data_IF_887359774914
#
_entry.id   IF_887359774914
#
_cell.length_a   1.000
_cell.length_b   1.000
_cell.length_c   1.000
_cell.angle_alpha   90.00
_cell.angle_beta   90.00
_cell.angle_gamma   90.00
#
_symmetry.space_group_name_H-M   'P 1'
#
loop_
_entity.id
_entity.type
_entity.pdbx_description
1 polymer ?
#
# COMPACT_ATOMS: atom_id res chain seq x y z
N UNK A 1 36.43 -47.52 27.91
CA UNK A 1 37.32 -46.29 27.93
C UNK A 1 37.05 -45.93 26.15
N UNK A 2 35.71 -46.50 25.71
CA UNK A 2 35.51 -45.71 24.04
C UNK A 2 34.25 -44.85 24.12
N UNK A 3 33.51 -44.95 25.16
CA UNK A 3 32.09 -43.86 24.96
C UNK A 3 32.37 -42.51 25.58
N UNK A 4 33.43 -42.11 26.03
CA UNK A 4 34.09 -40.60 26.09
C UNK A 4 34.58 -40.28 25.35
N UNK A 5 35.43 -40.45 24.21
CA UNK A 5 35.60 -40.19 22.54
C UNK A 5 34.20 -39.94 22.14
N UNK A 6 33.91 -41.06 21.78
CA UNK A 6 32.45 -40.78 21.13
C UNK A 6 31.56 -39.57 21.45
N UNK A 7 31.04 -39.26 22.50
CA UNK A 7 30.14 -37.98 23.07
C UNK A 7 31.03 -36.71 22.77
N UNK A 8 32.45 -37.14 22.83
CA UNK A 8 33.47 -35.85 22.40
C UNK A 8 33.06 -35.15 20.91
N UNK A 9 33.78 -36.28 20.07
CA UNK A 9 33.05 -36.31 18.84
C UNK A 9 31.58 -35.57 18.27
N UNK A 10 30.46 -35.99 18.79
CA UNK A 10 29.19 -35.91 18.70
C UNK A 10 28.94 -34.47 18.92
N UNK A 11 29.69 -33.56 19.91
CA UNK A 11 29.91 -32.72 20.87
C UNK A 11 30.55 -31.61 19.87
N UNK A 12 31.79 -31.90 19.13
CA UNK A 12 32.71 -31.19 18.53
C UNK A 12 31.67 -30.41 17.30
N UNK A 13 31.07 -32.19 16.63
CA UNK A 13 30.74 -31.91 15.48
C UNK A 13 29.39 -30.92 15.48
N UNK A 14 28.61 -30.95 16.42
CA UNK A 14 27.28 -29.94 17.13
C UNK A 14 27.85 -28.86 16.78
N UNK A 15 29.19 -28.57 17.74
CA UNK A 15 29.64 -26.82 17.97
C UNK A 15 30.47 -26.39 16.45
N UNK A 16 30.65 -27.64 15.44
CA UNK A 16 31.38 -26.89 14.21
C UNK A 16 30.19 -26.55 13.37
N UNK A 17 29.38 -26.99 13.98
CA UNK A 17 27.41 -26.78 13.24
C UNK A 17 27.13 -25.56 13.47
N UNK A 18 27.21 -25.10 14.55
CA UNK A 18 27.09 -24.06 15.63
C UNK A 18 27.69 -22.85 15.07
N UNK A 19 29.04 -23.02 14.60
CA UNK A 19 30.01 -22.45 14.66
C UNK A 19 30.31 -21.92 13.11
N UNK A 20 29.53 -22.36 12.03
CA UNK A 20 29.26 -22.09 10.65
C UNK A 20 28.54 -21.62 10.43
N UNK A 21 27.08 -21.65 11.28
CA UNK A 21 25.66 -20.55 11.62
C UNK A 21 26.11 -19.49 12.18
N UNK A 22 27.21 -19.40 12.78
CA UNK A 22 27.22 -18.03 13.69
C UNK A 22 28.11 -17.01 13.09
N UNK A 23 29.02 -17.68 12.08
CA UNK A 23 30.21 -17.07 11.39
C UNK A 23 29.26 -16.45 10.08
N UNK A 24 28.10 -16.91 9.64
CA UNK A 24 27.01 -16.57 8.64
C UNK A 24 26.52 -15.58 9.12
N UNK A 25 26.46 -15.25 10.70
CA UNK A 25 25.25 -14.38 11.11
C UNK A 25 25.45 -12.83 10.99
N UNK A 26 26.72 -12.68 10.45
CA UNK A 26 27.26 -11.13 10.10
C UNK A 26 26.43 -10.89 8.01
N UNK A 27 25.40 -11.88 7.63
CA UNK A 27 24.94 -11.54 6.82
C UNK A 27 23.37 -12.35 7.01
N UNK A 28 22.35 -11.32 7.65
CA UNK A 28 21.03 -12.33 7.21
C UNK A 28 20.79 -12.41 5.75
N UNK A 29 20.51 -13.88 6.22
CA UNK A 29 19.88 -14.17 4.44
C UNK A 29 18.72 -13.28 3.70
N UNK A 30 18.87 -12.69 2.40
CA UNK A 30 18.24 -12.36 2.01
C UNK A 30 17.28 -13.22 2.31
N UNK A 31 16.04 -12.51 3.11
CA UNK A 31 14.41 -13.11 3.47
C UNK A 31 13.63 -14.05 2.84
N UNK A 32 14.08 -15.38 2.45
CA UNK A 32 14.33 -16.52 1.51
C UNK A 32 13.32 -15.91 0.38
N UNK A 33 14.26 -15.49 -0.63
CA UNK A 33 13.73 -14.94 -1.89
C UNK A 33 12.80 -15.07 -2.43
N UNK A 34 12.66 -16.42 -2.75
CA UNK A 34 11.74 -17.38 -3.23
C UNK A 34 10.09 -17.89 -2.00
N UNK A 35 10.39 -17.44 -0.99
CA UNK A 35 9.01 -17.46 0.28
C UNK A 35 8.62 -16.14 -0.12
N UNK A 36 9.29 -15.07 -0.24
CA UNK A 36 8.95 -13.52 0.00
C UNK A 36 8.26 -13.15 -1.33
N UNK A 37 8.89 -13.79 -2.83
CA UNK A 37 8.29 -13.68 -4.29
C UNK A 37 6.91 -14.82 -4.63
N UNK A 38 6.78 -16.15 -3.83
CA UNK A 38 5.60 -16.55 -3.81
C UNK A 38 4.64 -16.12 -3.07
N UNK A 39 5.26 -15.58 -1.86
CA UNK A 39 3.81 -14.93 -1.01
C UNK A 39 3.22 -13.58 -1.88
N UNK A 40 4.10 -13.26 -2.33
CA UNK A 40 3.88 -11.89 -2.58
C UNK A 40 2.94 -11.95 -4.15
N UNK A 41 3.31 -13.16 -4.89
CA UNK A 41 2.49 -13.59 -5.72
C UNK A 41 0.63 -14.15 -5.52
N UNK A 42 0.93 -14.78 -4.34
CA UNK A 42 -0.19 -15.19 -3.79
C UNK A 42 -1.07 -13.63 -3.65
N UNK A 43 -0.61 -12.73 -2.60
CA UNK A 43 -1.39 -11.56 -1.89
C UNK A 43 -1.77 -11.08 -3.10
N UNK A 44 -0.75 -10.75 -4.23
CA UNK A 44 -1.23 -9.98 -5.73
C UNK A 44 -2.74 -10.70 -6.27
N UNK A 45 -2.80 -12.03 -6.08
CA UNK A 45 -4.21 -12.80 -6.80
C UNK A 45 -4.89 -12.30 -5.75
N UNK A 46 -4.98 -12.72 -4.78
CA UNK A 46 -5.85 -12.37 -3.20
C UNK A 46 -6.21 -10.75 -3.46
N UNK A 47 -5.55 -9.98 -3.66
CA UNK A 47 -6.10 -8.61 -3.72
C UNK A 47 -6.72 -8.11 -4.99
N UNK A 48 -6.60 -8.80 -5.95
CA UNK A 48 -7.09 -9.15 -7.46
C UNK A 48 -8.43 -9.52 -7.29
N UNK A 49 -8.72 -10.76 -6.50
CA UNK A 49 -10.33 -11.35 -6.24
C UNK A 49 -11.05 -10.68 -5.29
N UNK A 50 -10.39 -10.12 -4.02
CA UNK A 50 -10.81 -9.01 -3.02
C UNK A 50 -11.68 -8.03 -3.86
N UNK A 51 -10.97 -7.20 -4.83
CA UNK A 51 -11.43 -5.78 -5.14
C UNK A 51 -12.34 -6.37 -5.99
N UNK A 52 -12.36 -7.60 -7.36
CA UNK A 52 -13.31 -7.94 -7.57
C UNK A 52 -15.29 -8.25 -6.87
N UNK A 53 -14.79 -8.73 -5.98
CA UNK A 53 -15.38 -9.08 -4.91
C UNK A 53 -16.09 -7.70 -4.41
N UNK A 54 -15.24 -6.50 -3.93
CA UNK A 54 -15.70 -5.61 -3.72
C UNK A 54 -16.65 -4.57 -4.53
N UNK A 55 -16.00 -4.85 -5.83
CA UNK A 55 -16.73 -3.94 -7.07
C UNK A 55 -18.17 -4.85 -7.44
N UNK A 56 -17.89 -6.15 -7.05
CA UNK A 56 -19.81 -6.83 -7.64
C UNK A 56 -20.57 -6.04 -5.95
N UNK A 57 -19.73 -6.30 -5.06
CA UNK A 57 -20.46 -5.46 -3.97
C UNK A 57 -21.28 -4.13 -4.10
N UNK A 58 -20.01 -3.49 -4.34
CA UNK A 58 -20.52 -1.88 -4.52
C UNK A 58 -21.82 -2.07 -5.49
N UNK A 59 -21.50 -2.58 -6.82
CA UNK A 59 -22.71 -2.69 -7.49
C UNK A 59 -24.19 -2.54 -7.18
N UNK A 60 -24.33 -3.20 -6.13
CA UNK A 60 -25.77 -3.55 -5.72
C UNK A 60 -26.21 -2.51 -4.76
N UNK A 61 -25.49 -1.09 -4.66
CA UNK A 61 -25.61 0.11 -3.84
C UNK A 61 -25.32 1.33 -4.91
N UNK A 62 -25.82 1.53 -5.44
CA UNK A 62 -25.50 2.86 -6.48
C UNK A 62 -25.51 4.22 -5.60
N UNK A 63 -26.21 4.32 -4.68
CA UNK A 63 -26.77 5.90 -3.64
C UNK A 63 -25.68 5.86 -2.56
N UNK A 64 -24.81 4.75 -2.56
CA UNK A 64 -23.77 4.84 -1.10
C UNK A 64 -22.55 4.41 -1.55
N UNK A 65 -21.43 5.08 -1.86
CA UNK A 65 -19.82 4.60 -1.27
C UNK A 65 -19.77 4.10 -0.43
N UNK A 66 -19.38 2.84 -0.30
CA UNK A 66 -18.94 1.97 0.70
C UNK A 66 -16.96 1.97 0.93
N UNK A 67 -16.48 2.68 -0.51
CA UNK A 67 -14.87 3.30 -0.37
C UNK A 67 -14.68 4.40 -0.10
N UNK A 68 -16.08 5.59 0.41
CA UNK A 68 -15.26 6.33 0.30
C UNK A 68 -14.82 7.12 1.89
N UNK A 69 -14.09 8.05 2.15
CA UNK A 69 -14.01 8.61 3.49
C UNK A 69 -14.68 7.88 4.57
N UNK A 70 -14.12 7.39 5.51
CA UNK A 70 -14.58 7.69 7.03
C UNK A 70 -14.97 8.36 7.80
N UNK A 71 -14.07 9.49 7.53
CA UNK A 71 -14.02 10.98 7.84
C UNK A 71 -15.04 11.39 7.28
N UNK A 72 -16.46 12.50 8.63
CA UNK A 72 -17.26 13.21 7.95
C UNK A 72 -17.02 14.49 7.45
N UNK A 73 -18.02 14.73 6.37
CA UNK A 73 -16.87 16.51 5.58
C UNK A 73 -17.59 17.08 6.85
N UNK A 74 -16.52 18.10 6.90
CA UNK A 74 -16.42 19.34 7.82
C UNK A 74 -17.45 20.61 6.90
N UNK A 75 -16.86 20.81 5.37
CA UNK A 75 -17.56 22.05 4.57
C UNK A 75 -17.49 21.34 3.18
N UNK A 76 -18.51 21.30 2.30
CA UNK A 76 -19.05 20.65 1.05
C UNK A 76 -17.89 20.95 0.13
N UNK A 77 -17.36 22.14 0.12
CA UNK A 77 -16.38 22.85 -0.75
C UNK A 77 -14.58 23.07 0.36
N UNK A 78 -13.85 22.69 -0.48
CA UNK A 78 -12.28 22.98 0.62
C UNK A 78 -11.60 23.34 -0.69
N UNK A 79 -10.69 23.87 0.19
CA UNK A 79 -9.79 24.26 -1.22
C UNK A 79 -8.27 23.91 -1.29
N UNK A 80 -8.04 22.99 -2.53
CA UNK A 80 -6.77 22.44 -2.54
C UNK A 80 -5.43 22.99 -3.47
N UNK A 81 -4.55 22.08 -2.95
CA UNK A 81 -3.25 22.40 -3.82
C UNK A 81 -3.29 21.24 -4.72
N UNK A 82 -2.42 21.76 -6.20
CA UNK A 82 -2.45 20.36 -6.66
C UNK A 82 -0.45 20.58 -6.57
N UNK A 83 -0.48 19.14 -6.08
CA UNK A 83 1.24 18.19 -6.57
C UNK A 83 1.70 17.74 -7.57
N UNK A 84 0.84 17.15 -8.45
CA UNK A 84 1.51 16.41 -9.42
C UNK A 84 0.43 17.03 -10.48
N UNK A 85 0.97 17.37 -11.61
CA UNK A 85 0.16 17.48 -12.79
C UNK A 85 -0.71 15.81 -13.14
N UNK A 86 -2.15 16.58 -13.03
CA UNK A 86 -3.01 15.83 -13.71
C UNK A 86 -4.18 15.47 -14.77
N UNK A 87 -3.79 16.49 -15.47
CA UNK A 87 -4.90 16.67 -16.38
C UNK A 87 -5.77 17.60 -16.45
N UNK A 88 -6.95 16.95 -16.91
CA UNK A 88 -8.00 17.93 -17.04
C UNK A 88 -9.25 16.74 -16.34
N UNK A 89 -9.70 17.39 -15.29
CA UNK A 89 -10.94 16.96 -14.45
C UNK A 89 -12.05 17.45 -14.86
N UNK A 90 -13.33 16.72 -14.79
CA UNK A 90 -14.35 16.89 -14.83
C UNK A 90 -14.87 17.03 -13.43
N UNK A 91 -15.36 18.39 -13.02
CA UNK A 91 -15.80 18.90 -11.77
C UNK A 91 -17.45 18.95 -11.89
N UNK A 92 -18.54 18.91 -11.37
CA UNK A 92 -20.30 18.65 -11.59
C UNK A 92 -20.58 19.84 -11.09
N UNK A 93 -19.36 21.21 -10.63
CA UNK A 93 -20.08 22.18 -10.34
C UNK A 93 -19.13 23.43 -10.24
N UNK A 94 -19.52 24.59 -11.34
CA UNK A 94 -18.67 25.49 -11.60
C UNK A 94 -18.55 25.77 -13.21
N UNK A 95 -18.59 27.19 -13.51
CA UNK A 95 -18.64 27.71 -14.26
C UNK A 95 -17.95 27.28 -15.83
N UNK A 96 -16.83 26.06 -15.37
CA UNK A 96 -16.34 25.21 -16.42
C UNK A 96 -15.99 23.89 -16.00
N UNK A 97 -17.24 23.42 -16.29
CA UNK A 97 -17.49 21.85 -16.12
C UNK A 97 -15.98 20.91 -16.08
N UNK A 98 -14.70 21.72 -16.74
CA UNK A 98 -13.21 20.73 -16.83
C UNK A 98 -12.57 21.62 -15.92
N UNK A 99 -11.52 21.58 -15.37
CA UNK A 99 -10.51 22.32 -14.72
C UNK A 99 -9.04 21.58 -15.37
N UNK A 100 -8.14 22.37 -15.69
CA UNK A 100 -6.78 21.60 -15.74
C UNK A 100 -5.91 21.88 -14.72
N UNK A 101 -5.78 20.43 -13.73
CA UNK A 101 -4.35 20.38 -12.91
C UNK A 101 -3.18 20.52 -13.18
N UNK A 102 -2.86 22.00 -12.71
CA UNK A 102 -1.75 22.25 -13.29
C UNK A 102 -0.54 21.96 -11.85
N UNK A 103 0.77 21.64 -11.54
CA UNK A 103 1.28 21.54 -10.13
C UNK A 103 1.45 23.28 -9.38
N UNK A 104 1.35 22.93 -8.06
CA UNK A 104 0.91 23.89 -7.63
C UNK A 104 0.03 25.19 -7.74
N UNK A 105 -0.76 25.10 -8.42
CA UNK A 105 -2.00 25.69 -8.49
C UNK A 105 -3.09 25.21 -7.60
N UNK A 106 -4.06 26.33 -6.87
CA UNK A 106 -5.19 26.28 -6.39
C UNK A 106 -6.07 26.39 -6.79
N UNK A 107 -7.19 25.13 -6.13
CA UNK A 107 -8.76 25.21 -7.28
C UNK A 107 -9.78 25.38 -5.56
N UNK A 108 -10.80 25.95 -5.46
CA UNK A 108 -11.89 25.94 -4.73
C UNK A 108 -13.02 25.00 -5.14
N UNK A 109 -13.48 23.72 -4.89
CA UNK A 109 -13.97 22.68 -5.37
C UNK A 109 -14.32 22.14 -4.33
N UNK A 110 -15.69 21.19 -4.71
CA UNK A 110 -16.45 20.78 -4.21
C UNK A 110 -15.39 19.14 -3.74
N UNK A 111 -15.61 18.88 -2.40
CA UNK A 111 -14.60 17.51 -1.46
C UNK A 111 -14.67 16.16 -2.45
N UNK A 112 -16.57 15.70 -2.93
CA UNK A 112 -16.65 15.06 -4.06
C UNK A 112 -15.64 14.83 -4.66
N UNK A 113 -15.57 15.81 -5.57
CA UNK A 113 -15.03 15.90 -7.11
C UNK A 113 -13.52 15.22 -7.18
N UNK A 114 -12.91 15.85 -5.80
CA UNK A 114 -11.42 15.40 -5.69
C UNK A 114 -10.83 14.79 -4.76
N UNK A 115 -11.79 13.88 -4.16
CA UNK A 115 -11.40 13.16 -2.88
C UNK A 115 -10.83 12.27 -3.11
N UNK A 116 -11.13 11.45 -4.41
CA UNK A 116 -10.05 10.24 -4.95
C UNK A 116 -8.47 10.90 -5.43
N UNK A 117 -8.42 11.82 -5.72
CA UNK A 117 -7.66 12.71 -6.53
C UNK A 117 -6.52 13.31 -5.28
N UNK A 118 -7.16 13.33 -3.67
CA UNK A 118 -6.51 13.45 -2.64
C UNK A 118 -6.06 12.19 -1.97
N UNK A 119 -6.85 10.85 -1.92
CA UNK A 119 -6.58 9.98 -1.78
C UNK A 119 -5.00 9.38 -2.25
N UNK A 120 -5.10 9.71 -4.05
CA UNK A 120 -3.97 9.21 -4.07
C UNK A 120 -2.59 10.04 -4.35
N UNK A 121 -2.86 11.02 -3.90
CA UNK A 121 -1.63 12.13 -3.63
C UNK A 121 -1.49 13.09 -4.72
N UNK A 122 -2.50 13.52 -5.84
CA UNK A 122 -2.15 14.17 -6.30
C UNK A 122 -2.61 15.78 -6.16
N UNK A 123 -3.27 15.88 -4.71
CA UNK A 123 -4.19 17.12 -4.35
C UNK A 123 -3.60 17.05 -2.72
N UNK A 124 -3.56 18.04 -2.14
CA UNK A 124 -3.85 18.08 -1.15
C UNK A 124 -4.42 19.35 -0.34
N UNK A 125 -5.20 18.70 0.66
CA UNK A 125 -6.00 20.17 1.28
C UNK A 125 -5.23 21.43 2.29
N UNK A 126 -5.89 22.03 1.46
CA UNK A 126 -5.46 23.90 2.78
C UNK A 126 -6.32 23.51 3.42
N UNK A 127 -6.27 23.83 4.63
CA UNK A 127 -6.81 24.20 6.19
C UNK A 127 -7.40 25.69 6.21
#
# INVERSE_FOLDING_TARGET
>A
MYGDLGVKLRDANIQAQHAKRTQNLAHLPPYQAEIVRAVTREEEDYVRQYSDLLAAYKGQWTDIDLTGSLQPPRDLFIDVRVLKDAGEIQTEYGASSAINLTKNSQFYVRQGDVERLIAQGYLQKLD
#
